data_IF_404549139297
#
_entry.id   IF_404549139297
#
_cell.length_a   1.000
_cell.length_b   1.000
_cell.length_c   1.000
_cell.angle_alpha   90.00
_cell.angle_beta   90.00
_cell.angle_gamma   90.00
#
_symmetry.space_group_name_H-M   'P 1'
#
loop_
_entity.id
_entity.type
_entity.pdbx_description
1 polymer ?
#
# COMPACT_ATOMS: atom_id res chain seq x y z
N UNK A 1 -27.43 -18.64 5.65
CA UNK A 1 -26.74 -18.20 4.53
C UNK A 1 -25.76 -17.24 4.35
N UNK A 2 -25.88 -15.98 4.70
CA UNK A 2 -25.20 -14.86 5.14
C UNK A 2 -23.52 -15.09 5.72
N UNK A 3 -23.93 -15.97 7.06
CA UNK A 3 -22.57 -16.26 7.77
C UNK A 3 -22.43 -17.31 7.48
N UNK A 4 -22.31 -18.04 6.29
CA UNK A 4 -21.70 -19.28 5.53
C UNK A 4 -20.81 -18.86 4.68
N UNK A 5 -21.31 -17.91 3.96
CA UNK A 5 -20.58 -16.90 2.90
C UNK A 5 -19.43 -16.02 3.58
N UNK A 6 -19.85 -15.59 4.86
CA UNK A 6 -18.74 -15.10 5.13
C UNK A 6 -17.58 -15.84 6.10
N UNK A 7 -17.96 -17.03 6.77
CA UNK A 7 -17.30 -17.85 7.11
C UNK A 7 -16.44 -18.90 5.87
N UNK A 8 -16.67 -18.68 4.48
CA UNK A 8 -16.11 -19.55 3.55
C UNK A 8 -14.82 -18.12 3.11
N UNK A 9 -15.48 -17.11 3.15
CA UNK A 9 -14.38 -16.12 2.55
C UNK A 9 -13.67 -15.62 3.57
N UNK A 10 -13.75 -15.53 5.04
CA UNK A 10 -12.86 -16.11 6.22
C UNK A 10 -11.44 -16.89 5.80
N UNK A 11 -12.51 -18.11 5.23
CA UNK A 11 -11.60 -19.29 5.36
C UNK A 11 -10.74 -19.41 4.60
N UNK A 12 -10.99 -18.58 3.49
CA UNK A 12 -10.05 -18.31 2.18
C UNK A 12 -9.26 -17.01 2.09
N UNK A 13 -9.56 -15.96 3.12
CA UNK A 13 -8.83 -14.80 3.44
C UNK A 13 -7.20 -15.47 4.22
N UNK A 14 -7.69 -16.26 5.22
CA UNK A 14 -6.85 -17.43 6.12
C UNK A 14 -5.91 -18.20 5.26
N UNK A 15 -6.44 -18.71 3.91
CA UNK A 15 -5.44 -19.20 2.70
C UNK A 15 -4.40 -18.27 2.87
N UNK A 16 -5.34 -17.06 2.22
CA UNK A 16 -4.44 -16.30 1.91
C UNK A 16 -3.58 -15.77 3.00
N UNK A 17 -3.32 -15.64 4.10
CA UNK A 17 -2.60 -14.74 5.12
C UNK A 17 -1.49 -16.31 5.27
N UNK A 18 -0.94 -16.92 4.50
CA UNK A 18 0.16 -17.91 4.50
C UNK A 18 1.42 -17.17 4.33
N UNK A 19 2.50 -18.09 3.68
CA UNK A 19 3.95 -17.69 3.35
C UNK A 19 3.57 -16.95 2.08
N UNK A 20 1.95 -16.86 1.34
CA UNK A 20 2.23 -16.70 0.07
C UNK A 20 1.89 -15.64 0.08
N UNK A 21 0.96 -14.81 0.76
CA UNK A 21 0.83 -13.25 0.77
C UNK A 21 2.39 -12.64 0.65
N UNK A 22 3.49 -12.37 1.44
CA UNK A 22 4.75 -12.06 1.96
C UNK A 22 5.61 -12.93 0.19
N UNK A 23 5.40 -13.89 0.25
CA UNK A 23 5.93 -14.00 -1.50
C UNK A 23 5.22 -13.05 -2.66
N UNK A 24 4.25 -12.99 -2.48
CA UNK A 24 3.12 -11.87 -3.32
C UNK A 24 3.94 -10.96 -3.17
N UNK A 25 4.04 -10.25 -1.94
CA UNK A 25 4.37 -8.48 -1.84
C UNK A 25 6.07 -8.61 -2.04
N UNK A 26 6.82 -9.67 -1.81
CA UNK A 26 8.25 -9.37 -2.36
C UNK A 26 8.45 -9.68 -3.75
N UNK A 27 7.73 -10.29 -4.27
CA UNK A 27 7.75 -10.20 -5.73
C UNK A 27 7.21 -9.12 -6.34
N UNK A 28 6.22 -8.48 -5.90
CA UNK A 28 5.33 -7.05 -6.27
C UNK A 28 6.18 -5.67 -6.09
N UNK A 29 6.89 -5.83 -4.84
CA UNK A 29 7.94 -4.44 -4.48
C UNK A 29 9.22 -4.74 -4.84
N UNK A 30 9.99 -5.78 -5.65
CA UNK A 30 10.93 -6.14 -6.04
C UNK A 30 10.70 -5.93 -7.66
N UNK A 31 9.26 -6.46 -8.24
CA UNK A 31 8.97 -5.20 -9.84
C UNK A 31 8.74 -4.15 -9.72
N UNK A 32 8.30 -3.42 -9.07
CA UNK A 32 7.81 -2.03 -8.47
C UNK A 32 9.41 -1.35 -8.44
N UNK A 33 10.19 -2.04 -7.77
CA UNK A 33 11.10 -1.48 -7.30
C UNK A 33 12.32 -1.30 -8.74
N UNK A 34 12.16 -2.39 -9.34
CA UNK A 34 12.69 -1.57 -11.09
C UNK A 34 12.12 -0.85 -12.07
N UNK A 35 10.71 -0.42 -11.88
CA UNK A 35 10.12 0.65 -12.16
C UNK A 35 10.71 1.84 -11.75
N UNK A 36 10.64 2.76 -13.35
CA UNK A 36 10.85 4.19 -12.59
C UNK A 36 9.60 4.85 -12.18
N UNK A 37 9.38 4.76 -10.36
CA UNK A 37 8.50 5.65 -9.83
C UNK A 37 9.51 6.87 -8.63
N UNK A 38 8.22 8.15 -9.10
CA UNK A 38 8.94 9.41 -8.47
C UNK A 38 10.14 8.80 -7.11
N UNK A 39 9.67 7.62 -5.87
CA UNK A 39 10.49 7.38 -4.52
C UNK A 39 11.88 6.52 -5.09
N UNK A 40 11.75 5.72 -6.16
CA UNK A 40 12.70 5.17 -6.24
C UNK A 40 14.09 5.80 -7.54
N UNK A 41 13.16 6.47 -8.26
CA UNK A 41 13.75 7.93 -9.32
C UNK A 41 15.04 8.39 -7.69
N UNK A 42 14.26 8.40 -7.18
CA UNK A 42 14.77 9.68 -5.98
C UNK A 42 16.08 8.86 -4.66
N UNK A 43 15.57 7.76 -4.80
CA UNK A 43 16.56 6.52 -4.57
C UNK A 43 17.78 6.15 -4.70
N UNK A 44 17.51 6.12 -6.39
CA UNK A 44 18.15 6.11 -6.86
C UNK A 44 19.58 7.29 -7.24
N UNK A 45 18.92 8.30 -7.63
CA UNK A 45 19.68 9.70 -7.51
C UNK A 45 20.46 9.91 -5.77
N UNK A 46 20.14 9.65 -4.87
CA UNK A 46 20.65 9.72 -4.05
C UNK A 46 21.91 9.00 -3.94
N UNK A 47 21.64 7.61 -4.38
CA UNK A 47 22.20 6.60 -4.38
C UNK A 47 23.42 7.32 -5.00
N UNK A 48 23.31 6.99 -6.33
CA UNK A 48 24.52 7.94 -7.30
C UNK A 48 25.00 9.01 -7.04
N UNK A 49 24.63 10.09 -6.19
CA UNK A 49 25.57 11.31 -5.97
C UNK A 49 26.10 11.48 -4.16
N UNK A 50 25.50 10.15 -3.53
CA UNK A 50 25.83 10.38 -2.54
C UNK A 50 26.62 8.87 -2.06
N UNK A 51 26.17 8.16 -2.27
CA UNK A 51 26.47 6.67 -2.31
C UNK A 51 25.58 5.87 -1.53
N UNK A 52 25.47 4.08 -1.58
CA UNK A 52 24.47 3.67 -1.09
C UNK A 52 24.15 3.80 0.33
N UNK A 53 25.09 4.24 1.19
CA UNK A 53 25.22 4.47 2.61
C UNK A 53 23.74 5.13 3.24
N UNK A 54 23.88 6.45 2.82
CA UNK A 54 23.60 7.40 2.50
C UNK A 54 21.67 7.53 1.99
N UNK A 55 21.45 6.58 1.31
CA UNK A 55 20.18 6.03 0.69
C UNK A 55 19.35 4.84 1.69
N UNK A 56 19.85 4.32 2.25
CA UNK A 56 19.06 3.49 3.34
C UNK A 56 18.10 3.98 4.06
N UNK A 57 18.90 4.96 4.93
CA UNK A 57 17.93 6.55 5.68
C UNK A 57 16.37 6.53 5.17
N UNK A 58 16.95 6.77 3.81
CA UNK A 58 15.57 7.13 2.97
C UNK A 58 14.92 6.05 2.29
N UNK A 59 15.68 4.48 2.14
CA UNK A 59 14.85 3.57 1.70
C UNK A 59 14.00 2.93 2.80
N UNK A 60 14.44 2.96 4.01
CA UNK A 60 13.63 2.91 5.23
C UNK A 60 12.60 3.28 5.59
N UNK A 61 12.48 4.77 5.72
CA UNK A 61 11.57 5.86 5.53
C UNK A 61 10.87 5.16 4.85
N UNK A 62 11.26 5.00 3.45
CA UNK A 62 9.72 4.46 2.63
C UNK A 62 8.72 3.40 3.10
N UNK A 63 10.32 2.01 3.26
CA UNK A 63 9.69 0.92 3.77
C UNK A 63 8.76 1.09 4.99
N UNK A 64 8.89 2.02 5.66
CA UNK A 64 8.10 2.29 7.12
C UNK A 64 6.90 3.28 6.87
N UNK A 65 7.11 4.24 6.21
CA UNK A 65 5.93 5.14 6.02
C UNK A 65 4.95 4.96 5.45
N UNK A 66 5.23 4.18 3.92
CA UNK A 66 4.50 3.82 3.63
C UNK A 66 3.34 2.68 4.51
N UNK A 67 3.40 1.67 4.44
CA UNK A 67 2.46 0.94 5.68
C UNK A 67 1.87 1.82 6.77
N UNK A 68 2.61 2.69 7.68
CA UNK A 68 1.68 3.54 8.42
C UNK A 68 0.99 4.45 7.88
N UNK A 69 1.35 5.20 6.89
CA UNK A 69 0.12 5.88 6.00
C UNK A 69 -0.44 5.44 5.76
N UNK A 70 -0.70 4.13 5.16
CA UNK A 70 -1.98 3.34 5.14
C UNK A 70 -2.57 2.97 6.04
N UNK A 71 -2.28 2.22 7.24
CA UNK A 71 -2.88 2.18 8.26
C UNK A 71 -3.66 3.47 8.82
N UNK A 72 -2.92 4.16 8.80
CA UNK A 72 -3.47 5.97 9.04
C UNK A 72 -4.78 6.09 8.70
N UNK A 73 -4.84 5.74 7.06
CA UNK A 73 -5.90 6.26 5.86
C UNK A 73 -7.17 4.98 6.42
N UNK A 74 -6.37 3.97 6.98
CA UNK A 74 -7.39 3.35 6.84
C UNK A 74 -8.44 2.97 7.90
N UNK A 75 -8.10 3.85 8.98
CA UNK A 75 -8.45 3.90 10.35
C UNK A 75 -9.28 5.32 9.82
N UNK A 76 -8.70 6.47 9.32
CA UNK A 76 -8.95 7.68 9.47
C UNK A 76 -10.25 7.99 7.98
N UNK A 77 -10.19 7.23 6.64
CA UNK A 77 -11.03 7.83 6.12
C UNK A 77 -12.11 7.46 6.06
N UNK A 78 -12.70 6.56 6.60
CA UNK A 78 -14.25 6.17 6.67
C UNK A 78 -15.07 7.43 7.64
N UNK A 79 -14.55 7.43 8.65
CA UNK A 79 -15.76 8.64 9.42
C UNK A 79 -15.19 9.86 9.10
N UNK A 80 -14.00 10.27 8.18
CA UNK A 80 -13.85 11.60 7.29
C UNK A 80 -15.11 11.70 6.39
N UNK A 81 -15.18 10.60 5.50
CA UNK A 81 -16.11 10.41 4.27
C UNK A 81 -17.51 10.73 4.47
N UNK A 82 -17.80 10.24 6.12
CA UNK A 82 -18.88 9.82 6.37
C UNK A 82 -19.44 11.32 6.79
N UNK A 83 -18.28 12.53 6.87
CA UNK A 83 -18.83 14.03 7.47
C UNK A 83 -18.99 14.51 6.13
N UNK A 84 -18.08 14.08 5.07
CA UNK A 84 -17.85 14.82 3.32
C UNK A 84 -18.84 14.06 2.76
N UNK A 85 -20.07 13.92 2.41
CA UNK A 85 -20.55 12.62 1.41
C UNK A 85 -20.89 13.52 -0.07
N UNK A 86 -20.98 14.64 -0.21
CA UNK A 86 -20.15 15.22 -1.79
C UNK A 86 -18.99 15.10 -1.95
N UNK A 87 -17.98 14.80 -1.14
CA UNK A 87 -16.37 14.31 -1.23
C UNK A 87 -16.88 12.89 -1.99
N UNK A 88 -17.19 11.83 -0.99
CA UNK A 88 -18.02 10.64 -1.85
C UNK A 88 -18.32 10.70 -3.01
N UNK A 89 -19.12 11.34 -3.25
CA UNK A 89 -19.68 11.43 -4.86
C UNK A 89 -19.55 11.81 -5.71
N UNK A 90 -18.32 12.68 -5.40
CA UNK A 90 -17.00 13.42 -6.53
C UNK A 90 -16.11 12.31 -6.72
N UNK A 91 -15.46 11.41 -5.59
CA UNK A 91 -14.32 10.86 -5.59
C UNK A 91 -15.16 9.31 -6.30
N UNK A 92 -15.72 8.85 -5.95
CA UNK A 92 -17.30 7.77 -6.64
C UNK A 92 -17.24 7.75 -8.50
N UNK A 93 -16.94 9.45 -8.65
CA UNK A 93 -17.27 9.47 -10.08
C UNK A 93 -16.02 9.69 -11.04
N UNK A 94 -14.93 10.07 -10.24
CA UNK A 94 -14.04 10.35 -10.63
C UNK A 94 -13.36 8.71 -10.62
N UNK A 95 -13.50 8.12 -9.74
CA UNK A 95 -12.76 6.68 -10.01
C UNK A 95 -13.18 5.66 -10.82
N UNK A 96 -14.33 5.67 -11.19
CA UNK A 96 -15.22 4.97 -11.98
C UNK A 96 -14.73 5.37 -13.71
N UNK A 97 -14.18 6.83 -13.85
CA UNK A 97 -13.75 6.75 -15.05
C UNK A 97 -12.09 6.62 -14.97
#
# INVERSE_FOLDING_TARGET
MIESIIAHLLGKERAMIGWDWLTALVLFEFASGFTPGPNNILALAIGFSHGYRKTLPHVFGVAIGFPVMLLLIGFFLKPLLDRAPLLLEVLRYFSIL
#
